data_IF_566237657633
#
_entry.id   IF_566237657633
#
_cell.length_a   1.000
_cell.length_b   1.000
_cell.length_c   1.000
_cell.angle_alpha   90.00
_cell.angle_beta   90.00
_cell.angle_gamma   90.00
#
_symmetry.space_group_name_H-M   'P 1'
#
loop_
_entity.id
_entity.type
_entity.pdbx_description
1 polymer ?
#
# COMPACT_ATOMS: atom_id res chain seq x y z
N UNK A 1 -7.69 -16.99 -35.13
CA UNK A 1 -7.04 -18.59 -33.69
C UNK A 1 -5.76 -17.78 -33.22
N UNK A 2 -6.01 -16.73 -32.51
CA UNK A 2 -4.76 -16.06 -32.08
C UNK A 2 -5.26 -15.50 -30.64
N UNK A 3 -6.24 -15.12 -30.02
CA UNK A 3 -6.76 -14.46 -28.87
C UNK A 3 -6.20 -14.53 -27.86
N UNK A 4 -5.99 -16.31 -28.06
CA UNK A 4 -5.77 -16.94 -26.38
C UNK A 4 -4.23 -17.02 -26.21
N UNK A 5 -3.35 -16.65 -27.29
CA UNK A 5 -1.77 -16.66 -27.47
C UNK A 5 -1.54 -14.94 -26.92
N UNK A 6 -2.34 -13.99 -27.13
CA UNK A 6 -2.20 -12.82 -27.15
C UNK A 6 -2.62 -12.55 -25.79
N UNK A 7 -3.41 -13.10 -24.83
CA UNK A 7 -3.84 -12.76 -23.38
C UNK A 7 -2.59 -13.71 -22.77
N UNK A 8 -2.39 -14.99 -23.02
CA UNK A 8 -1.00 -15.04 -22.21
C UNK A 8 0.43 -14.69 -21.74
N UNK A 9 0.68 -13.61 -22.90
CA UNK A 9 1.29 -12.95 -23.39
C UNK A 9 1.29 -11.59 -22.47
N UNK A 10 0.31 -11.25 -22.39
CA UNK A 10 0.12 -9.94 -21.37
C UNK A 10 -0.02 -10.41 -19.40
N UNK A 11 -0.78 -11.16 -19.74
CA UNK A 11 -0.90 -12.04 -18.14
C UNK A 11 1.01 -12.00 -17.20
N UNK A 12 1.68 -12.61 -18.23
CA UNK A 12 3.13 -12.75 -18.11
C UNK A 12 4.11 -11.33 -18.19
N UNK A 13 3.82 -10.59 -18.71
CA UNK A 13 4.43 -9.01 -18.74
C UNK A 13 3.55 -8.79 -17.71
N UNK A 14 2.14 -8.68 -17.50
CA UNK A 14 1.67 -8.08 -16.19
C UNK A 14 2.58 -8.71 -14.49
N UNK A 15 2.86 -10.07 -14.86
CA UNK A 15 3.63 -10.73 -13.04
C UNK A 15 5.15 -10.17 -13.19
N UNK A 16 6.03 -9.99 -14.53
CA UNK A 16 7.00 -9.56 -14.67
C UNK A 16 6.79 -8.09 -13.99
N UNK A 17 5.79 -7.20 -14.83
CA UNK A 17 6.37 -5.89 -14.41
C UNK A 17 6.02 -5.45 -12.90
N UNK A 18 4.61 -6.59 -12.23
CA UNK A 18 4.45 -6.22 -10.95
C UNK A 18 5.64 -6.67 -10.14
N UNK A 19 6.67 -7.51 -10.40
CA UNK A 19 7.61 -8.40 -9.82
C UNK A 19 8.97 -7.17 -9.65
N UNK A 20 8.99 -6.26 -11.05
CA UNK A 20 9.78 -5.47 -11.15
C UNK A 20 9.71 -4.56 -10.20
N UNK A 21 8.07 -4.04 -10.23
CA UNK A 21 7.45 -2.90 -9.59
C UNK A 21 7.91 -3.39 -8.20
N UNK A 22 7.12 -3.93 -7.54
CA UNK A 22 7.67 -4.75 -5.81
C UNK A 22 8.87 -4.80 -5.58
N UNK A 23 9.81 -5.36 -6.29
CA UNK A 23 11.50 -5.20 -5.71
C UNK A 23 11.73 -3.78 -5.49
N UNK A 24 11.75 -2.68 -6.85
CA UNK A 24 11.70 -1.25 -7.11
C UNK A 24 10.89 -0.27 -5.95
N UNK A 25 9.60 -1.05 -5.55
CA UNK A 25 9.34 -0.20 -3.71
C UNK A 25 10.13 -0.56 -2.83
N UNK A 26 10.09 -1.84 -2.99
CA UNK A 26 11.26 -2.39 -1.45
C UNK A 26 12.16 -2.02 -1.34
N UNK A 27 12.97 -2.07 -2.69
CA UNK A 27 14.79 -1.24 -2.32
C UNK A 27 14.39 -0.15 -2.33
N UNK A 28 13.46 0.54 -2.62
CA UNK A 28 13.32 2.46 -2.53
C UNK A 28 13.21 2.14 -1.76
N UNK A 29 11.62 1.93 -1.05
CA UNK A 29 11.44 1.87 0.43
C UNK A 29 11.95 2.31 1.73
N UNK A 30 13.30 0.90 1.62
CA UNK A 30 14.17 0.22 2.27
C UNK A 30 15.39 1.66 2.26
N UNK A 31 14.98 1.87 1.63
CA UNK A 31 15.90 3.14 1.22
C UNK A 31 17.87 2.92 1.91
N UNK A 32 18.46 2.73 0.90
CA UNK A 32 20.37 2.65 1.56
C UNK A 32 20.35 3.81 2.37
N UNK A 33 20.34 4.54 3.32
CA UNK A 33 20.57 5.64 3.92
C UNK A 33 19.64 6.30 4.41
N UNK A 34 18.49 5.90 4.35
CA UNK A 34 17.31 6.39 5.17
C UNK A 34 16.36 7.62 4.73
N UNK A 35 16.91 7.98 2.88
CA UNK A 35 16.48 9.06 2.22
C UNK A 35 15.22 8.12 1.62
N UNK A 36 13.93 8.62 1.66
CA UNK A 36 13.25 7.73 0.67
C UNK A 36 13.59 8.06 -0.97
N UNK A 37 13.40 7.26 -1.56
CA UNK A 37 14.06 7.20 -3.15
C UNK A 37 13.22 7.33 -3.72
N UNK A 38 13.16 8.22 -4.64
CA UNK A 38 12.16 8.31 -6.07
C UNK A 38 11.92 7.11 -6.44
N UNK A 39 12.88 6.03 -6.25
CA UNK A 39 12.59 4.36 -6.75
C UNK A 39 11.79 4.16 -6.15
N UNK A 40 11.04 4.34 -4.86
CA UNK A 40 10.24 3.93 -3.94
C UNK A 40 8.84 4.17 -5.03
N UNK A 41 8.63 5.81 -5.16
CA UNK A 41 7.53 6.34 -6.21
C UNK A 41 7.22 5.43 -7.71
N UNK A 42 8.30 5.31 -8.41
CA UNK A 42 8.68 4.84 -9.66
C UNK A 42 7.88 2.80 -9.16
N UNK A 43 8.37 2.31 -8.36
CA UNK A 43 8.16 1.21 -8.04
C UNK A 43 6.47 0.92 -7.82
N UNK A 44 6.01 1.87 -7.25
CA UNK A 44 4.87 2.32 -6.85
C UNK A 44 3.87 1.93 -7.61
N UNK A 45 4.42 3.04 -9.14
CA UNK A 45 3.68 3.35 -9.87
C UNK A 45 3.60 2.13 -11.32
N UNK A 46 4.66 1.50 -11.13
CA UNK A 46 4.65 0.24 -11.80
C UNK A 46 3.73 -0.83 -11.20
N UNK A 47 3.73 -0.89 -10.16
CA UNK A 47 2.97 -1.92 -9.39
C UNK A 47 1.37 -1.42 -9.24
N UNK A 48 1.28 -0.27 -9.78
CA UNK A 48 -0.51 0.13 -10.03
C UNK A 48 -0.76 0.09 -11.34
N UNK A 49 0.51 0.23 -12.61
CA UNK A 49 0.37 -0.31 -13.84
C UNK A 49 0.32 -2.00 -14.01
N UNK A 50 0.56 -2.79 -13.13
CA UNK A 50 0.60 -4.13 -13.12
C UNK A 50 -0.75 -4.58 -12.49
N UNK A 51 -1.33 -4.23 -11.63
CA UNK A 51 -2.67 -4.34 -11.26
C UNK A 51 -3.66 -4.13 -12.41
N UNK A 52 -3.49 -2.28 -13.00
CA UNK A 52 -4.45 -1.96 -13.93
C UNK A 52 -4.82 -3.14 -14.45
N UNK A 53 -3.67 -3.65 -15.60
CA UNK A 53 -3.47 -4.68 -16.85
C UNK A 53 -4.36 -6.10 -16.34
N UNK A 54 -4.41 -6.15 -14.84
CA UNK A 54 -4.85 -7.37 -14.16
C UNK A 54 -6.35 -7.07 -14.56
N UNK A 55 -6.94 -5.95 -13.96
CA UNK A 55 -7.91 -5.65 -14.05
C UNK A 55 -8.56 -5.23 -15.77
N UNK A 56 -8.11 -5.02 -16.22
CA UNK A 56 -8.44 -5.04 -17.76
C UNK A 56 -8.64 -6.21 -18.59
N UNK A 57 -7.40 -6.74 -18.42
CA UNK A 57 -6.99 -8.48 -18.96
C UNK A 57 -8.83 -9.26 -18.37
N UNK A 58 -9.00 -9.45 -16.64
CA UNK A 58 -9.85 -9.84 -16.66
C UNK A 58 -10.94 -9.21 -16.03
N UNK A 59 -11.39 -8.20 -16.56
CA UNK A 59 -12.56 -7.45 -17.30
C UNK A 59 -13.15 -6.91 -15.98
N UNK A 60 -12.63 -6.75 -15.29
CA UNK A 60 -12.93 -6.46 -13.63
C UNK A 60 -12.35 -5.08 -12.92
N UNK A 61 -12.90 -4.15 -13.60
CA UNK A 61 -12.55 -2.71 -13.48
C UNK A 61 -12.32 -2.64 -11.24
N UNK A 62 -13.04 -3.12 -10.68
CA UNK A 62 -12.92 -3.14 -9.56
C UNK A 62 -11.88 -3.58 -8.65
N UNK A 63 -11.17 -4.29 -9.60
CA UNK A 63 -9.74 -4.80 -8.63
C UNK A 63 -8.31 -3.54 -8.89
N UNK A 64 -8.54 -2.70 -9.65
CA UNK A 64 -7.88 -1.50 -10.01
C UNK A 64 -8.46 -0.29 -8.88
N UNK A 65 -9.44 0.03 -9.15
CA UNK A 65 -10.44 0.90 -8.12
C UNK A 65 -9.91 0.69 -6.37
N UNK A 66 -10.44 -0.70 -6.09
CA UNK A 66 -9.77 -0.99 -4.50
C UNK A 66 -8.61 -0.69 -4.35
N UNK A 67 -7.46 -1.03 -5.86
CA UNK A 67 -6.30 -0.81 -5.57
C UNK A 67 -5.94 1.10 -5.41
N UNK A 68 -6.42 1.41 -5.95
CA UNK A 68 -6.46 3.22 -5.84
C UNK A 68 -6.80 3.86 -5.14
N UNK A 69 -8.14 2.79 -4.24
CA UNK A 69 -8.61 3.28 -3.08
C UNK A 69 -7.44 3.33 -2.07
N UNK A 70 -6.93 2.08 -2.12
CA UNK A 70 -5.94 1.92 -0.54
C UNK A 70 -4.99 3.28 -0.74
N UNK A 71 -4.35 3.68 -2.32
CA UNK A 71 -3.34 4.23 -2.35
C UNK A 71 -3.66 5.87 -2.19
N UNK A 72 -4.73 5.51 -2.17
CA UNK A 72 -5.57 7.14 -2.18
C UNK A 72 -5.86 7.57 -0.47
N UNK A 73 -6.14 6.69 0.27
CA UNK A 73 -6.58 6.54 1.57
C UNK A 73 -5.11 7.02 2.46
N UNK A 74 -4.67 5.49 1.91
CA UNK A 74 -2.85 5.67 2.89
C UNK A 74 -1.74 7.03 2.67
N UNK A 75 -2.17 7.56 1.59
CA UNK A 75 -1.61 8.77 1.08
C UNK A 75 -1.96 9.93 2.25
N UNK A 76 -3.03 10.16 2.22
CA UNK A 76 -4.25 11.11 2.45
C UNK A 76 -3.98 10.99 3.98
N UNK A 77 -4.34 9.51 4.57
CA UNK A 77 -3.58 9.28 6.02
C UNK A 77 -2.35 10.05 6.22
N UNK A 78 -1.15 9.45 5.37
CA UNK A 78 -0.13 9.89 5.61
C UNK A 78 0.28 11.53 5.94
N UNK A 79 -0.48 12.14 4.66
CA UNK A 79 -0.39 13.73 4.78
C UNK A 79 -1.13 14.36 6.39
N UNK A 80 -2.07 13.66 6.62
CA UNK A 80 -3.01 14.42 7.79
C UNK A 80 -2.21 13.58 8.69
N UNK A 81 -1.43 13.17 9.10
CA UNK A 81 -1.11 12.48 10.20
C UNK A 81 0.40 13.64 10.09
N UNK A 82 0.87 13.32 9.26
CA UNK A 82 2.23 14.27 9.25
C UNK A 82 1.98 15.74 9.63
N UNK A 83 1.11 16.30 9.27
CA UNK A 83 0.51 17.60 10.00
C UNK A 83 0.19 18.35 11.40
N UNK A 84 -0.52 17.03 11.82
CA UNK A 84 -1.06 16.84 13.27
C UNK A 84 0.67 16.31 14.06
N UNK A 85 1.69 15.95 13.24
CA UNK A 85 2.61 15.40 14.34
C UNK A 85 3.95 16.93 14.21
N UNK A 86 3.76 17.26 13.07
CA UNK A 86 4.30 18.83 13.05
C UNK A 86 3.42 19.80 13.76
N UNK A 87 1.90 19.83 14.30
CA UNK A 87 1.34 20.89 15.05
C UNK A 87 1.49 20.44 16.48
N UNK A 88 1.71 19.07 16.73
CA UNK A 88 2.37 18.58 17.96
C UNK A 88 3.72 18.96 18.46
N UNK A 89 4.63 18.95 17.54
CA UNK A 89 6.27 19.38 17.76
C UNK A 89 5.79 20.78 18.05
N UNK A 90 5.55 21.33 17.37
CA UNK A 90 5.72 23.05 17.48
C UNK A 90 4.80 23.29 18.73
N UNK A 91 3.58 23.01 19.28
CA UNK A 91 3.08 23.28 20.34
C UNK A 91 3.67 22.27 21.28
N UNK A 92 4.34 21.70 21.39
CA UNK A 92 5.20 20.98 22.46
C UNK A 92 6.12 22.03 23.24
N UNK A 93 6.41 23.41 21.99
CA UNK A 93 7.60 24.55 22.42
C UNK A 93 7.26 25.15 23.52
N UNK A 94 5.54 25.06 23.70
CA UNK A 94 4.46 26.62 24.24
C UNK A 94 3.55 25.50 25.26
N UNK A 95 3.72 24.53 25.24
CA UNK A 95 2.83 23.65 26.28
C UNK A 95 3.12 22.76 27.01
N UNK A 96 4.33 22.53 26.58
CA UNK A 96 5.10 21.32 27.59
C UNK A 96 5.01 19.93 27.22
N UNK A 97 6.50 19.35 27.66
CA UNK A 97 6.84 17.72 27.19
C UNK A 97 5.97 16.71 27.26
N UNK A 98 4.85 16.73 28.12
CA UNK A 98 3.92 15.93 28.32
C UNK A 98 2.79 15.53 27.84
N UNK A 99 2.33 16.71 27.41
CA UNK A 99 1.10 17.45 26.45
C UNK A 99 1.59 17.05 24.93
N UNK A 100 2.77 17.07 24.44
CA UNK A 100 3.36 16.92 23.23
C UNK A 100 3.50 15.34 22.97
N UNK A 101 3.99 14.40 23.96
CA UNK A 101 3.66 13.04 23.81
C UNK A 101 2.49 12.34 23.96
N UNK A 102 1.61 12.86 24.33
CA UNK A 102 -0.03 12.02 24.74
C UNK A 102 -0.66 13.06 23.11
N UNK A 103 -0.35 13.97 22.33
CA UNK A 103 -0.68 14.47 21.01
C UNK A 103 0.04 13.68 19.98
N UNK A 104 1.49 13.31 20.03
CA UNK A 104 2.08 12.48 19.46
C UNK A 104 1.95 11.10 19.00
N UNK A 105 1.45 10.05 20.60
CA UNK A 105 0.54 8.78 20.02
C UNK A 105 -0.83 9.18 19.65
N UNK A 106 -1.48 10.19 19.84
CA UNK A 106 -2.94 10.54 19.24
C UNK A 106 -3.43 10.39 17.88
N UNK A 107 -1.80 10.65 17.25
CA UNK A 107 -1.35 11.08 16.29
C UNK A 107 -1.09 10.07 15.30
N UNK A 108 -0.68 9.22 16.26
CA UNK A 108 0.12 7.82 15.60
C UNK A 108 -0.95 6.78 15.23
N UNK A 109 -1.97 6.98 16.82
CA UNK A 109 -2.71 5.81 16.49
C UNK A 109 -3.93 5.94 15.57
N UNK A 110 -4.13 7.53 15.44
CA UNK A 110 -5.67 7.87 14.43
C UNK A 110 -4.46 7.63 12.75
N UNK A 111 -3.70 7.08 12.70
CA UNK A 111 -2.48 6.98 11.32
C UNK A 111 -2.95 5.65 11.02
N UNK A 112 -2.56 5.47 12.31
CA UNK A 112 -2.73 3.33 12.59
C UNK A 112 -4.11 2.81 11.80
N UNK A 113 -4.79 3.37 12.56
CA UNK A 113 -6.12 3.26 12.10
C UNK A 113 -7.10 3.24 10.87
N UNK A 114 -6.58 4.83 9.86
CA UNK A 114 -6.30 4.68 8.97
C UNK A 114 -5.67 3.80 7.61
N UNK A 115 -4.38 3.51 8.28
CA UNK A 115 -3.91 2.34 7.86
C UNK A 115 -4.60 1.25 7.45
N UNK A 116 -4.30 0.74 8.40
CA UNK A 116 -5.67 -0.60 9.19
C UNK A 116 -7.23 -0.70 7.86
N UNK A 117 -7.94 0.53 8.06
CA UNK A 117 -8.79 0.87 7.15
C UNK A 117 -8.58 0.87 5.39
N UNK A 118 -7.33 1.10 5.25
CA UNK A 118 -7.26 1.37 3.87
C UNK A 118 -6.83 -0.19 3.11
N UNK A 119 -5.88 -0.83 4.08
CA UNK A 119 -5.69 -2.08 3.94
C UNK A 119 -6.35 -3.16 3.25
N UNK A 120 -8.03 -3.07 4.28
CA UNK A 120 -9.37 -3.69 3.33
C UNK A 120 -9.63 -3.42 1.95
N UNK A 121 -9.32 -2.57 1.40
CA UNK A 121 -9.48 -2.41 -0.30
C UNK A 121 -8.26 -2.92 -0.71
N UNK A 122 -7.12 -2.67 -0.09
CA UNK A 122 -5.85 -4.03 -1.17
C UNK A 122 -6.56 -5.38 -0.76
N UNK A 123 -7.17 -5.63 0.62
CA UNK A 123 -7.07 -7.31 0.73
C UNK A 123 -8.26 -7.31 -0.24
N UNK A 124 -9.44 -6.70 -0.99
CA UNK A 124 -10.54 -6.96 -1.72
C UNK A 124 -10.24 -6.49 -2.87
N UNK A 125 -9.13 -6.06 -3.52
CA UNK A 125 -8.35 -5.89 -4.89
C UNK A 125 -7.80 -7.47 -4.93
N UNK A 126 -6.96 -7.74 -4.36
CA UNK A 126 -6.44 -9.27 -3.97
C UNK A 126 -7.37 -10.24 -3.94
N UNK A 127 -8.34 -10.27 -3.24
CA UNK A 127 -9.55 -11.53 -3.42
C UNK A 127 -10.15 -11.35 -4.68
N UNK A 128 -10.78 -10.34 -5.20
CA UNK A 128 -11.28 -10.19 -6.53
C UNK A 128 -10.03 -10.81 -7.56
N UNK A 129 -8.89 -10.47 -7.92
CA UNK A 129 -7.82 -10.90 -8.21
C UNK A 129 -7.57 -12.56 -8.60
N UNK A 130 -7.63 -13.06 -7.25
CA UNK A 130 -7.49 -14.42 -6.87
C UNK A 130 -9.00 -15.20 -7.40
N UNK A 131 -9.86 -14.62 -7.42
CA UNK A 131 -11.32 -15.23 -7.67
C UNK A 131 -11.37 -15.36 -9.21
N UNK A 132 -10.70 -14.56 -10.24
CA UNK A 132 -10.56 -14.40 -11.59
C UNK A 132 -9.86 -15.18 -12.11
N UNK A 133 -7.80 -15.29 -11.45
CA UNK A 133 -6.76 -15.92 -12.02
C UNK A 133 -7.14 -17.00 -11.35
N UNK A 134 -7.75 -17.63 -10.68
CA UNK A 134 -8.06 -19.35 -9.83
C UNK A 134 -6.65 -19.77 -8.89
N UNK A 135 -6.26 -18.51 -8.77
CA UNK A 135 -5.10 -18.57 -7.95
C UNK A 135 -5.13 -18.07 -6.52
N UNK A 136 -4.92 -19.11 -5.62
CA UNK A 136 -5.31 -18.63 -3.97
C UNK A 136 -3.89 -17.95 -3.40
N UNK A 137 -2.71 -17.80 -4.24
CA UNK A 137 -1.60 -16.89 -4.10
C UNK A 137 -2.55 -15.70 -3.47
N UNK A 138 -2.54 -14.93 -4.44
CA UNK A 138 -3.28 -13.50 -4.69
C UNK A 138 -4.35 -13.48 -3.00
N UNK A 139 -5.26 -14.26 -2.51
CA UNK A 139 -6.17 -13.78 -1.63
C UNK A 139 -5.24 -14.17 -0.26
N UNK A 140 -3.99 -14.96 -0.11
CA UNK A 140 -3.06 -15.26 1.31
C UNK A 140 -2.34 -13.74 0.84
N UNK A 141 -1.79 -12.86 0.04
CA UNK A 141 -1.43 -12.33 -0.21
C UNK A 141 -1.79 -11.19 0.06
N UNK A 142 -2.82 -11.02 0.12
CA UNK A 142 -3.89 -9.87 0.21
C UNK A 142 -4.28 -9.84 1.52
N UNK A 143 -4.74 -11.05 2.15
CA UNK A 143 -4.54 -11.08 3.93
C UNK A 143 -3.33 -11.28 4.73
N UNK A 144 -2.12 -11.44 4.04
CA UNK A 144 -0.86 -11.02 4.79
C UNK A 144 -0.76 -9.89 4.55
N UNK A 145 -0.80 -8.95 3.97
CA UNK A 145 -1.00 -7.52 3.97
C UNK A 145 -1.98 -6.89 4.42
N UNK A 146 -3.38 -7.28 4.93
CA UNK A 146 -3.91 -6.93 6.07
C UNK A 146 -3.54 -6.99 7.10
N UNK A 147 -3.21 -8.88 7.86
CA UNK A 147 -2.47 -9.01 9.02
C UNK A 147 -1.28 -7.90 9.14
N UNK A 148 -0.44 -7.71 8.31
CA UNK A 148 0.70 -6.89 8.65
C UNK A 148 0.31 -5.44 9.06
N UNK A 149 -0.80 -4.85 8.12
CA UNK A 149 -1.27 -3.76 8.36
C UNK A 149 -1.65 -3.80 10.03
N UNK A 150 -2.57 -5.13 10.54
CA UNK A 150 -2.84 -5.07 11.98
C UNK A 150 -1.64 -5.32 12.76
N UNK A 151 -0.47 -5.69 12.27
CA UNK A 151 0.70 -6.10 13.50
C UNK A 151 1.60 -5.29 13.36
N UNK A 152 1.72 -4.12 12.60
CA UNK A 152 2.64 -3.22 12.77
C UNK A 152 2.91 -2.53 13.54
N UNK A 153 2.02 -2.01 14.58
CA UNK A 153 2.29 -1.52 16.24
C UNK A 153 3.12 -2.94 17.03
N UNK A 154 3.47 -3.87 16.89
CA UNK A 154 3.58 -4.53 17.20
C UNK A 154 4.93 -4.92 16.73
N UNK A 155 5.63 -4.84 15.77
CA UNK A 155 6.87 -4.38 14.88
C UNK A 155 7.82 -3.27 15.22
N UNK A 156 6.83 -1.83 15.45
CA UNK A 156 7.60 -0.89 15.67
C UNK A 156 8.00 -0.63 17.18
N UNK A 157 7.45 -1.54 18.07
CA UNK A 157 7.28 -1.14 19.82
C UNK A 157 8.90 -2.21 20.24
N UNK A 158 9.35 -2.87 19.50
CA UNK A 158 10.51 -3.71 19.82
C UNK A 158 12.09 -3.03 19.44
#
# INVERSE_FOLDING_TARGET
MNSGLYDMTKLEDAKIIGGIGSLLFLLGGLGFWGKPSLLAIVGLVIMALAVKYIADETREKSIFDNFVYFLFLSVLGLIIAALIGIASLVGSMFIGRFAAILSAIVSFFFYWIILVASSLFLKRSFETIAAKTENSMFSTAGKLYFIGALTIIIMIGF
#
